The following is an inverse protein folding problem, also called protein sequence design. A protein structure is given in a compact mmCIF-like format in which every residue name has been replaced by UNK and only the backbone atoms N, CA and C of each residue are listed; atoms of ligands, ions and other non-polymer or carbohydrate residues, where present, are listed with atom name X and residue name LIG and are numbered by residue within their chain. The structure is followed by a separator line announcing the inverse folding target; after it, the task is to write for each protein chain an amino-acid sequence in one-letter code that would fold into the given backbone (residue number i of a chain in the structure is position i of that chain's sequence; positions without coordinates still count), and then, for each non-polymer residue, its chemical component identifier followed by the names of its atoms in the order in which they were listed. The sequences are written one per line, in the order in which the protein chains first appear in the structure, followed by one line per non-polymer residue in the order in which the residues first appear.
data_IF_933155708380
#
_entry.id   IF_933155708380
#
_cell.length_a   1.000
_cell.length_b   1.000
_cell.length_c   1.000
_cell.angle_alpha   90.00
_cell.angle_beta   90.00
_cell.angle_gamma   90.00
#
_symmetry.space_group_name_H-M   'P 1'
#
loop_
_entity.id
_entity.type
_entity.pdbx_description
1 polymer ?
#
# COMPACT_ATOMS: atom_id res chain seq x y z
N UNK A 1 4.02 -5.28 -13.84
CA UNK A 1 5.46 -5.22 -13.37
C UNK A 1 5.62 -4.61 -12.32
N UNK A 2 6.45 -5.33 -11.43
CA UNK A 2 7.22 -4.91 -10.31
C UNK A 2 8.07 -5.10 -10.12
N UNK A 3 9.39 -4.21 -9.04
CA UNK A 3 10.36 -4.00 -8.92
C UNK A 3 11.13 -3.74 -7.49
N UNK A 4 12.03 -4.64 -6.49
CA UNK A 4 12.24 -4.98 -5.48
C UNK A 4 12.68 -3.21 -4.93
N UNK A 5 12.00 -3.58 -3.77
CA UNK A 5 12.41 -2.38 -3.02
C UNK A 5 13.43 -2.62 -1.74
N UNK A 6 13.01 -3.38 -1.05
CA UNK A 6 13.60 -4.05 -0.01
C UNK A 6 15.02 -4.74 -0.55
N UNK A 7 16.34 -4.31 0.02
CA UNK A 7 17.28 -5.83 -0.33
C UNK A 7 17.13 -7.07 0.79
N UNK A 8 16.62 -7.80 0.46
CA UNK A 8 16.88 -9.32 1.17
C UNK A 8 17.23 -10.27 0.75
N UNK A 9 16.67 -12.21 0.75
CA UNK A 9 16.63 -12.48 -0.24
C UNK A 9 16.60 -12.46 -1.86
N UNK A 10 16.27 -11.11 -2.18
CA UNK A 10 16.12 -11.08 -3.94
C UNK A 10 16.86 -9.92 -4.22
N UNK A 11 17.91 -9.72 -5.09
CA UNK A 11 18.73 -8.48 -5.47
C UNK A 11 18.01 -7.22 -5.40
N UNK A 12 18.72 -6.13 -5.13
CA UNK A 12 17.81 -4.51 -5.30
C UNK A 12 17.33 -4.02 -6.74
N UNK A 13 15.78 -3.84 -6.88
CA UNK A 13 16.01 -3.62 -8.17
C UNK A 13 15.66 -4.28 -8.98
N UNK A 14 15.30 -5.96 -8.41
CA UNK A 14 15.22 -6.67 -9.33
C UNK A 14 13.72 -6.64 -9.93
N UNK A 15 13.36 -6.72 -11.17
CA UNK A 15 11.96 -6.25 -11.92
C UNK A 15 11.79 -7.78 -12.14
N UNK A 16 10.03 -7.92 -12.36
CA UNK A 16 9.48 -9.11 -12.95
C UNK A 16 8.03 -8.95 -12.68
N UNK A 17 6.91 -9.85 -13.23
CA UNK A 17 6.21 -9.82 -13.57
C UNK A 17 5.09 -10.57 -12.19
N UNK A 18 4.13 -10.04 -12.25
CA UNK A 18 3.26 -10.48 -11.07
C UNK A 18 2.23 -11.37 -11.25
N UNK A 19 2.59 -12.71 -11.02
CA UNK A 19 1.58 -13.68 -11.84
C UNK A 19 0.04 -14.29 -10.98
N UNK A 20 0.19 -14.16 -9.43
CA UNK A 20 -0.70 -13.99 -8.95
C UNK A 20 -0.67 -13.11 -7.66
N UNK A 21 -1.84 -13.05 -6.87
CA UNK A 21 -2.19 -12.25 -5.85
C UNK A 21 -3.20 -12.75 -5.29
N UNK A 22 -3.14 -12.95 -3.96
CA UNK A 22 -3.59 -13.68 -2.83
C UNK A 22 -3.14 -13.17 -1.24
N UNK A 23 -4.47 -13.27 -0.32
CA UNK A 23 -4.33 -13.24 1.34
C UNK A 23 -5.21 -12.34 1.44
N UNK A 24 -5.82 -12.20 2.45
CA UNK A 24 -6.54 -11.13 2.81
C UNK A 24 -6.09 -9.56 2.60
N UNK A 25 -6.92 -8.88 1.89
CA UNK A 25 -6.51 -7.24 1.60
C UNK A 25 -5.09 -7.07 0.09
N UNK A 26 -4.66 -8.50 -0.22
CA UNK A 26 -3.29 -8.64 -1.40
C UNK A 26 -2.10 -8.24 -0.65
N UNK A 27 -2.11 -8.71 0.04
CA UNK A 27 -0.74 -9.16 0.92
C UNK A 27 0.30 -9.35 0.57
N UNK A 28 -0.04 -10.72 0.07
CA UNK A 28 1.53 -11.50 -0.74
C UNK A 28 0.68 -11.97 -2.25
N UNK A 29 1.90 -11.53 -2.96
CA UNK A 29 1.83 -11.64 -4.93
C UNK A 29 3.06 -12.75 -4.99
N UNK A 30 2.51 -13.64 -5.62
CA UNK A 30 3.54 -14.25 -6.47
C UNK A 30 4.41 -13.34 -7.72
N UNK A 31 5.47 -13.45 -7.94
CA UNK A 31 6.14 -13.04 -9.34
C UNK A 31 7.34 -13.89 -9.60
N UNK A 32 7.07 -13.64 -10.98
CA UNK A 32 8.29 -14.05 -11.61
C UNK A 32 9.17 -12.82 -12.21
N UNK A 33 10.59 -13.16 -11.58
CA UNK A 33 11.70 -12.04 -12.28
C UNK A 33 12.05 -12.06 -13.64
N UNK A 34 13.03 -11.03 -13.93
CA UNK A 34 13.31 -11.14 -15.37
C UNK A 34 14.48 -12.09 -15.25
N UNK A 35 15.38 -12.07 -14.02
CA UNK A 35 16.58 -13.14 -13.95
C UNK A 35 16.38 -13.57 -12.77
N UNK A 36 17.58 -14.96 -13.65
CA UNK A 36 17.27 -15.86 -11.96
C UNK A 36 18.38 -15.34 -10.68
N UNK A 37 18.05 -15.49 -10.12
CA UNK A 37 18.74 -15.24 -8.59
C UNK A 37 18.49 -16.38 -7.51
N UNK A 38 19.51 -16.09 -6.45
CA UNK A 38 20.08 -17.09 -5.66
C UNK A 38 18.44 -17.63 -4.27
N UNK A 39 18.30 -16.61 -4.30
CA UNK A 39 16.84 -17.11 -3.23
C UNK A 39 15.71 -17.31 -4.07
N UNK A 40 15.48 -17.46 -5.40
CA UNK A 40 14.32 -17.43 -6.48
C UNK A 40 13.84 -19.65 -6.62
N UNK A 41 12.68 -19.63 -6.25
CA UNK A 41 12.25 -21.07 -7.07
C UNK A 41 11.71 -21.09 -7.96
N UNK A 42 10.71 -22.01 -7.83
CA UNK A 42 10.03 -22.21 -9.58
C UNK A 42 8.38 -22.13 -9.39
N UNK A 43 8.41 -21.47 -8.13
CA UNK A 43 6.61 -21.98 -7.65
C UNK A 43 5.66 -22.79 -8.09
N UNK A 44 6.69 -23.80 -7.51
CA UNK A 44 5.75 -25.13 -7.54
C UNK A 44 5.90 -25.39 -9.45
N UNK A 45 7.07 -25.46 -9.72
CA UNK A 45 6.92 -25.77 -11.30
C UNK A 45 6.52 -24.82 -12.23
N UNK A 46 5.86 -23.87 -12.17
CA UNK A 46 5.20 -22.98 -12.91
C UNK A 46 6.43 -21.90 -13.42
N UNK A 47 7.43 -21.64 -13.27
CA UNK A 47 8.64 -21.23 -13.79
C UNK A 47 9.68 -21.61 -13.95
N UNK A 48 10.52 -20.66 -14.51
CA UNK A 48 12.25 -22.07 -14.32
C UNK A 48 12.86 -21.65 -13.21
N UNK A 49 13.84 -22.51 -12.49
CA UNK A 49 14.51 -22.47 -11.10
C UNK A 49 14.98 -21.21 -10.71
N UNK A 50 14.96 -20.60 -10.01
CA UNK A 50 15.98 -19.65 -9.98
C UNK A 50 14.59 -17.89 -9.90
N UNK A 51 13.71 -18.06 -10.50
CA UNK A 51 13.15 -16.86 -10.68
C UNK A 51 11.53 -16.71 -10.56
N UNK A 52 11.55 -17.99 -9.96
CA UNK A 52 9.77 -17.02 -8.87
C UNK A 52 9.98 -17.00 -7.65
N UNK A 53 9.04 -16.14 -7.00
CA UNK A 53 9.40 -16.12 -5.78
C UNK A 53 8.29 -15.43 -5.05
N UNK A 54 7.24 -15.82 -3.88
CA UNK A 54 6.46 -15.35 -3.18
C UNK A 54 7.25 -14.10 -1.89
N UNK A 55 6.66 -13.35 -2.26
CA UNK A 55 6.83 -12.04 -0.90
C UNK A 55 5.65 -11.00 -0.75
N UNK A 56 5.70 -10.31 0.36
CA UNK A 56 4.36 -9.33 0.77
C UNK A 56 4.61 -8.15 -0.08
N UNK A 57 3.29 -7.75 -0.84
CA UNK A 57 3.31 -6.91 -1.63
C UNK A 57 4.17 -5.23 -0.99
N UNK A 58 4.00 -4.96 0.05
CA UNK A 58 5.00 -3.97 0.53
C UNK A 58 6.78 -4.18 0.00
N UNK A 59 7.06 -5.04 -0.38
CA UNK A 59 8.47 -4.81 -0.50
C UNK A 59 8.84 -4.82 -2.12
N UNK A 60 7.23 -4.62 -3.13
CA UNK A 60 7.73 -4.20 -4.38
C UNK A 60 7.11 -2.59 -4.90
N UNK A 61 7.47 -2.29 -5.50
CA UNK A 61 6.71 -1.05 -6.38
C UNK A 61 6.46 -1.85 -7.51
N UNK A 62 5.08 -0.92 -7.69
CA UNK A 62 4.29 -1.48 -8.90
C UNK A 62 4.83 -0.49 -9.65
N UNK A 63 5.68 -0.99 -11.00
CA UNK A 63 5.95 0.02 -11.97
C UNK A 63 5.50 0.22 -13.09
N UNK A 64 4.11 -0.34 -13.55
CA UNK A 64 3.49 -1.17 -14.90
C UNK A 64 2.56 0.38 -14.78
N UNK A 65 2.67 1.02 -15.83
CA UNK A 65 2.12 2.49 -16.75
C UNK A 65 0.53 2.24 -16.31
N UNK A 66 0.17 3.53 -15.56
CA UNK A 66 -1.25 3.87 -15.54
C UNK A 66 -1.40 3.59 -14.20
N UNK A 67 -0.89 3.11 -13.57
CA UNK A 67 -1.11 3.04 -12.05
C UNK A 67 -0.69 3.73 -10.88
N UNK A 68 0.44 4.51 -11.11
CA UNK A 68 1.25 5.44 -10.39
C UNK A 68 0.32 6.78 -10.18
N UNK A 69 -0.83 7.18 -8.97
CA UNK A 69 -1.38 8.46 -8.98
C UNK A 69 -0.32 9.46 -9.21
N UNK A 70 -0.40 9.53 -10.34
CA UNK A 70 0.31 11.45 -10.52
C UNK A 70 -0.23 12.36 -9.46
N UNK A 71 0.35 12.05 -8.29
CA UNK A 71 -0.09 13.36 -7.68
C UNK A 71 0.80 12.93 -6.14
N UNK A 72 1.62 14.35 -5.70
CA UNK A 72 1.71 14.35 -4.56
C UNK A 72 0.96 14.45 -3.16
N UNK A 73 0.09 13.45 -2.88
CA UNK A 73 -0.31 12.92 -2.05
C UNK A 73 0.36 11.91 -0.96
N UNK A 74 1.74 12.43 -0.53
CA UNK A 74 1.86 11.63 0.27
C UNK A 74 0.93 11.22 1.79
N UNK A 75 0.69 10.35 2.59
CA UNK A 75 -0.15 9.69 3.38
C UNK A 75 0.62 10.57 4.52
N UNK A 76 0.19 11.26 4.51
CA UNK A 76 0.22 12.12 5.74
C UNK A 76 -1.05 11.59 6.34
N UNK A 77 -0.85 10.39 7.68
CA UNK A 77 -1.77 9.97 8.75
C UNK A 77 -2.03 11.23 9.82
N UNK A 78 -3.12 12.14 8.93
CA UNK A 78 -4.35 12.42 9.77
C UNK A 78 -4.75 12.00 10.74
N UNK A 79 -4.18 11.65 11.88
CA UNK A 79 -5.18 11.27 12.80
C UNK A 79 -6.21 12.35 13.55
N UNK A 80 -7.20 11.85 13.28
CA UNK A 80 -8.60 12.15 13.36
C UNK A 80 -8.84 12.59 15.21
N UNK A 81 -8.51 13.30 15.34
CA UNK A 81 -8.81 14.06 16.94
C UNK A 81 -10.17 14.47 16.66
N UNK A 82 -10.71 13.87 17.43
CA UNK A 82 -12.23 13.75 17.77
C UNK A 82 -12.58 14.76 18.79
N UNK A 83 -12.89 16.13 17.96
CA UNK A 83 -13.64 17.17 19.34
C UNK A 83 -14.71 16.79 19.53
N UNK A 84 -15.49 16.26 20.60
CA UNK A 84 -16.70 15.95 20.97
C UNK A 84 -16.88 18.01 21.50
N UNK A 85 -17.65 18.60 20.71
CA UNK A 85 -18.31 19.82 20.71
C UNK A 85 -19.92 19.91 20.88
N UNK A 86 -20.36 19.73 22.41
CA UNK A 86 -21.19 19.89 22.96
C UNK A 86 -21.96 21.21 22.77
N UNK A 87 -23.14 21.49 21.50
CA UNK A 87 -23.71 22.60 21.70
C UNK A 87 -24.63 22.08 22.61
N UNK A 88 -25.44 22.80 23.47
CA UNK A 88 -26.60 23.21 24.17
C UNK A 88 -27.26 23.60 25.43
N UNK A 89 -26.82 25.37 25.74
CA UNK A 89 -27.75 25.77 26.64
C UNK A 89 -27.55 27.07 26.13
N UNK A 90 -28.35 27.97 25.23
CA UNK A 90 -29.71 28.72 25.71
C UNK A 90 -29.37 29.89 26.26
N UNK A 91 -29.46 30.81 25.19
CA UNK A 91 -29.51 32.60 25.55
C UNK A 91 -30.89 32.69 24.61
N UNK A 92 -32.23 33.21 25.47
CA UNK A 92 -32.69 34.15 24.88
C UNK A 92 -32.73 35.49 25.99
N UNK A 93 -32.13 36.52 25.59
CA UNK A 93 -32.24 38.17 26.17
C UNK A 93 -33.60 38.21 25.67
N UNK A 94 -34.70 39.33 25.96
CA UNK A 94 -35.50 39.80 25.67
C UNK A 94 -36.44 40.54 26.87
N UNK A 95 -36.87 41.96 27.38
CA UNK A 95 -36.38 43.23 27.17
C UNK A 95 -36.90 44.35 27.52
N UNK A 96 -36.72 45.21 27.71
CA UNK A 96 -36.77 46.04 28.32
C UNK A 96 -38.49 46.89 28.36
N UNK A 97 -39.44 47.39 29.52
CA UNK A 97 -39.85 48.30 29.33
C UNK A 97 -40.82 48.69 30.68
N UNK A 98 -41.15 50.17 31.15
CA UNK A 98 -41.11 50.93 32.45
C UNK A 98 -42.46 50.78 32.70
N UNK A 99 -43.09 50.64 33.76
CA UNK A 99 -44.38 51.97 34.13
C UNK A 99 -44.06 51.45 35.43
#
# INVERSE_FOLDING_TARGET
IVCTLKAGTIPYLLCGTVVSVYGKGADLIDVVMDSNFIGGGSLGGRCPPGRGKSIKSAGFLNITYGERKQGNQGVSASHPNRQHNTRQQHVVTSGRRQS
#
